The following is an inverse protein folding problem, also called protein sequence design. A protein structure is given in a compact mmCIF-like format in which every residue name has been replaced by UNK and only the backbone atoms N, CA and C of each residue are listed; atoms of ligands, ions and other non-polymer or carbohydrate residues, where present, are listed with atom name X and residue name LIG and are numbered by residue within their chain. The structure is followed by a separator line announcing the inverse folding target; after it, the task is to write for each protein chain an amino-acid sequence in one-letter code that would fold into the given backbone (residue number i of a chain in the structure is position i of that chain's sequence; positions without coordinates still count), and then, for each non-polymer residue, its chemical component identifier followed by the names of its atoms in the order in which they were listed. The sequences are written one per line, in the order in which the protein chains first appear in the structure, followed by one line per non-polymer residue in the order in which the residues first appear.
data_IF_180876866788
#
_entry.id   IF_180876866788
#
_cell.length_a   1.000
_cell.length_b   1.000
_cell.length_c   1.000
_cell.angle_alpha   90.00
_cell.angle_beta   90.00
_cell.angle_gamma   90.00
#
_symmetry.space_group_name_H-M   'P 1'
#
loop_
_entity.id
_entity.type
_entity.pdbx_description
1 polymer ?
#
# COMPACT_ATOMS: atom_id res chain seq x y z
N UNK A 1 83.90 22.94 -48.13
CA UNK A 1 82.18 22.96 -48.14
C UNK A 1 82.03 20.89 -47.06
N UNK A 2 83.08 20.64 -47.10
CA UNK A 2 82.63 19.07 -46.17
C UNK A 2 82.94 19.50 -44.79
N UNK A 3 84.12 20.42 -44.07
CA UNK A 3 84.33 20.91 -42.83
C UNK A 3 83.23 21.81 -42.41
N UNK A 4 82.07 21.93 -43.06
CA UNK A 4 81.40 23.18 -42.41
C UNK A 4 80.49 22.01 -41.57
N UNK A 5 80.03 21.28 -42.56
CA UNK A 5 78.69 20.31 -42.59
C UNK A 5 78.76 19.50 -41.02
N UNK A 6 79.66 19.12 -40.65
CA UNK A 6 80.54 18.21 -39.62
C UNK A 6 80.64 19.54 -38.04
N UNK A 7 81.13 20.65 -37.82
CA UNK A 7 80.99 21.94 -37.08
C UNK A 7 79.69 21.66 -36.67
N UNK A 8 78.79 22.04 -37.67
CA UNK A 8 77.10 22.29 -37.69
C UNK A 8 76.49 20.95 -36.33
N UNK A 9 76.80 19.84 -37.32
CA UNK A 9 76.43 18.70 -36.06
C UNK A 9 77.30 18.78 -35.34
N UNK A 10 78.11 18.88 -34.51
CA UNK A 10 78.98 18.94 -33.44
C UNK A 10 78.01 19.75 -32.37
N UNK A 11 77.95 21.24 -32.86
CA UNK A 11 77.01 22.02 -32.25
C UNK A 11 76.08 21.58 -32.00
N UNK A 12 74.94 21.24 -32.96
CA UNK A 12 73.61 20.57 -32.60
C UNK A 12 73.58 19.58 -31.68
N UNK A 13 74.70 18.81 -31.53
CA UNK A 13 75.11 17.35 -30.80
C UNK A 13 75.36 17.85 -29.29
N UNK A 14 75.98 19.28 -29.07
CA UNK A 14 76.24 19.83 -27.87
C UNK A 14 75.18 20.15 -27.47
N UNK A 15 74.60 20.86 -28.15
CA UNK A 15 73.05 21.62 -27.65
C UNK A 15 71.96 20.60 -27.15
N UNK A 16 71.86 19.67 -27.54
CA UNK A 16 71.49 18.70 -27.10
C UNK A 16 71.63 17.62 -25.55
N UNK A 17 73.00 17.44 -25.35
CA UNK A 17 73.52 17.35 -24.01
C UNK A 17 73.97 18.30 -22.80
N UNK A 18 73.73 19.45 -23.17
CA UNK A 18 73.41 20.95 -21.85
C UNK A 18 71.85 20.72 -21.42
N UNK A 19 70.86 20.14 -22.23
CA UNK A 19 69.39 20.38 -21.97
C UNK A 19 69.21 19.14 -20.80
N UNK A 20 68.97 18.92 -19.67
CA UNK A 20 67.94 17.90 -18.99
C UNK A 20 68.94 17.97 -17.65
N UNK A 21 69.47 18.83 -16.92
CA UNK A 21 69.69 19.13 -15.38
C UNK A 21 68.45 18.53 -14.84
N UNK A 22 68.19 16.94 -14.05
CA UNK A 22 67.02 16.66 -13.37
C UNK A 22 67.41 17.78 -12.40
N UNK A 23 66.40 18.76 -12.03
CA UNK A 23 66.64 19.27 -10.94
C UNK A 23 66.05 18.74 -9.80
N UNK A 24 66.96 18.34 -8.96
CA UNK A 24 66.59 17.49 -8.15
C UNK A 24 66.23 18.30 -6.74
N UNK A 25 64.86 18.32 -6.75
CA UNK A 25 64.35 19.13 -5.98
C UNK A 25 64.26 18.25 -4.22
N UNK A 26 65.42 17.94 -3.79
CA UNK A 26 65.84 17.37 -2.30
C UNK A 26 65.69 18.43 -1.65
N UNK A 27 65.39 19.41 -1.55
CA UNK A 27 65.05 20.55 0.15
C UNK A 27 63.68 20.58 0.48
N UNK A 28 63.80 19.26 1.50
CA UNK A 28 62.33 19.25 2.01
C UNK A 28 61.88 20.04 3.16
N UNK A 29 63.29 20.99 3.60
CA UNK A 29 63.56 21.61 5.00
C UNK A 29 62.60 22.70 5.18
N UNK A 30 61.27 22.69 4.34
CA UNK A 30 60.77 23.52 4.50
C UNK A 30 58.91 22.90 5.21
N UNK A 31 59.15 21.20 4.95
CA UNK A 31 57.81 20.55 5.25
C UNK A 31 57.76 20.35 6.73
N UNK A 32 59.19 20.25 7.73
CA UNK A 32 58.72 20.76 8.65
C UNK A 32 58.51 21.51 10.17
N UNK A 33 58.95 22.74 9.39
CA UNK A 33 58.10 24.26 8.77
C UNK A 33 56.50 24.82 8.72
N UNK A 34 56.18 23.75 8.05
CA UNK A 34 54.77 24.23 7.55
C UNK A 34 54.16 23.93 8.81
N UNK A 35 52.59 24.96 8.82
CA UNK A 35 51.68 25.28 9.42
C UNK A 35 51.20 23.75 9.54
N UNK A 36 50.48 23.66 10.62
CA UNK A 36 49.28 22.59 10.90
C UNK A 36 48.36 22.97 10.02
N UNK A 37 47.22 21.95 9.67
CA UNK A 37 46.04 22.13 9.32
C UNK A 37 45.61 23.38 9.92
N UNK A 38 44.44 24.23 8.71
CA UNK A 38 43.59 25.60 9.46
C UNK A 38 42.38 25.22 8.79
N UNK A 39 41.47 26.56 9.51
CA UNK A 39 40.03 27.05 8.56
C UNK A 39 39.02 25.58 8.74
N UNK A 40 39.53 24.55 9.43
CA UNK A 40 38.58 23.15 9.23
C UNK A 40 37.33 23.58 9.25
N UNK A 41 36.01 23.03 8.02
CA UNK A 41 35.38 22.78 7.81
C UNK A 41 34.65 21.50 7.22
N UNK A 42 33.43 21.07 7.19
CA UNK A 42 32.92 19.75 7.01
C UNK A 42 31.60 20.58 5.96
N UNK A 43 31.10 19.99 4.75
CA UNK A 43 29.68 19.87 4.12
C UNK A 43 29.01 18.99 4.76
N UNK A 44 27.94 18.82 5.24
CA UNK A 44 26.75 17.56 5.15
C UNK A 44 25.86 17.49 4.02
N UNK A 45 26.04 16.42 3.40
CA UNK A 45 24.72 16.62 2.25
C UNK A 45 23.96 15.51 2.39
N UNK A 46 22.53 15.42 2.93
CA UNK A 46 21.42 14.68 3.43
C UNK A 46 20.64 14.78 2.31
N UNK A 47 20.72 12.97 1.59
CA UNK A 47 19.52 12.97 0.44
C UNK A 47 18.09 13.18 1.05
N UNK A 48 16.98 13.45 0.14
CA UNK A 48 15.55 13.57 0.56
C UNK A 48 15.01 12.74 0.78
N UNK A 49 15.54 11.41 0.85
CA UNK A 49 15.09 10.03 0.37
C UNK A 49 14.30 9.42 1.55
N UNK A 50 14.91 9.69 2.60
CA UNK A 50 14.12 8.98 3.88
C UNK A 50 15.57 7.63 3.66
N UNK A 51 16.49 7.44 3.31
CA UNK A 51 17.45 7.02 3.06
C UNK A 51 18.33 6.91 4.20
N UNK A 52 18.66 8.13 4.52
CA UNK A 52 19.35 8.27 5.81
C UNK A 52 21.19 8.74 4.99
N UNK A 53 21.35 8.52 3.96
CA UNK A 53 22.38 8.75 3.09
C UNK A 53 22.92 10.09 3.72
N UNK A 54 23.88 10.38 3.46
CA UNK A 54 25.11 11.37 4.18
C UNK A 54 26.15 11.58 3.24
N UNK A 55 26.39 12.65 2.44
CA UNK A 55 27.41 12.41 1.71
C UNK A 55 28.34 13.82 2.52
N UNK A 56 29.53 13.50 3.11
CA UNK A 56 30.43 14.01 4.29
C UNK A 56 31.45 14.71 3.16
N UNK A 57 32.22 15.74 3.30
CA UNK A 57 32.74 16.68 2.44
C UNK A 57 34.05 17.46 3.37
N UNK A 58 34.68 16.72 3.74
CA UNK A 58 35.78 17.46 4.69
C UNK A 58 36.40 18.74 3.73
N UNK A 59 37.10 19.86 4.62
CA UNK A 59 37.63 20.96 3.85
C UNK A 59 38.80 21.42 5.11
N UNK A 60 39.94 22.01 4.87
CA UNK A 60 40.68 23.06 5.55
C UNK A 60 41.81 23.38 4.68
N UNK A 61 42.50 24.52 5.05
CA UNK A 61 43.84 24.77 4.66
C UNK A 61 44.71 24.10 5.48
N UNK A 62 45.91 23.71 4.34
CA UNK A 62 47.26 23.01 4.71
C UNK A 62 46.48 21.63 4.88
N UNK A 63 45.41 20.84 4.75
CA UNK A 63 45.75 19.68 4.82
C UNK A 63 45.74 18.52 3.89
N UNK A 64 46.33 17.66 3.80
CA UNK A 64 46.44 16.64 2.93
C UNK A 64 45.37 15.42 2.68
N UNK A 65 44.96 15.25 4.42
CA UNK A 65 43.80 14.02 4.30
C UNK A 65 43.07 14.28 4.95
N UNK A 66 41.92 13.40 5.59
CA UNK A 66 41.17 13.45 6.70
C UNK A 66 40.94 12.48 7.61
N UNK A 67 41.01 11.88 8.80
CA UNK A 67 40.21 10.78 9.48
C UNK A 67 38.86 11.19 9.73
N UNK A 68 37.84 10.60 9.30
CA UNK A 68 36.31 11.41 9.70
C UNK A 68 35.60 9.79 10.56
N UNK A 69 35.27 10.45 11.78
CA UNK A 69 34.61 9.50 12.82
C UNK A 69 33.00 9.87 12.56
N UNK A 70 32.21 8.93 12.08
CA UNK A 70 30.58 9.47 11.97
C UNK A 70 30.14 9.67 12.95
N UNK A 71 30.33 9.00 14.09
CA UNK A 71 29.65 9.51 15.46
C UNK A 71 28.49 8.64 15.87
N UNK A 72 28.37 7.29 14.87
CA UNK A 72 27.54 6.40 14.84
C UNK A 72 28.42 4.83 14.06
N UNK A 73 28.25 3.95 14.35
CA UNK A 73 28.52 2.26 13.95
C UNK A 73 29.94 2.36 14.46
N UNK A 74 31.05 2.10 13.94
CA UNK A 74 32.55 1.74 14.00
C UNK A 74 33.24 3.24 14.78
N UNK A 75 33.91 2.45 15.50
CA UNK A 75 34.96 3.29 16.22
C UNK A 75 35.95 4.27 15.63
N UNK A 76 36.21 3.28 14.64
CA UNK A 76 37.16 3.38 13.27
C UNK A 76 37.05 4.60 12.20
N UNK A 77 37.93 5.56 12.33
CA UNK A 77 37.92 6.40 11.30
C UNK A 77 37.89 5.69 9.53
N UNK A 78 37.27 6.45 8.70
CA UNK A 78 37.48 6.26 7.44
C UNK A 78 38.55 8.06 6.55
N UNK A 79 39.31 7.22 6.46
CA UNK A 79 40.34 8.10 5.78
C UNK A 79 40.05 8.82 4.24
N UNK A 80 40.13 10.04 4.23
CA UNK A 80 39.82 10.84 3.06
C UNK A 80 40.67 11.61 2.55
N UNK A 81 41.33 11.94 1.42
CA UNK A 81 42.09 12.56 0.44
C UNK A 81 41.28 14.26 0.87
N UNK A 82 42.34 14.90 0.49
CA UNK A 82 41.86 16.61 0.12
C UNK A 82 40.98 16.61 -1.01
N UNK A 83 40.41 16.91 -1.30
CA UNK A 83 39.75 17.14 -2.23
C UNK A 83 38.55 15.85 -2.63
N UNK A 84 38.47 15.14 -1.74
CA UNK A 84 37.45 13.65 -2.09
C UNK A 84 36.48 13.92 -0.82
N UNK A 85 35.54 13.59 -0.86
CA UNK A 85 34.46 12.85 -0.05
C UNK A 85 34.24 11.67 0.65
N UNK A 86 33.40 11.55 1.52
CA UNK A 86 33.05 9.58 1.54
C UNK A 86 31.17 9.86 2.27
N UNK A 87 30.99 8.97 2.54
CA UNK A 87 29.40 8.68 2.54
C UNK A 87 29.17 7.57 3.68
N UNK A 88 27.92 7.74 4.51
CA UNK A 88 27.34 6.91 5.30
C UNK A 88 26.57 7.29 5.98
N UNK A 89 25.26 5.79 5.78
CA UNK A 89 23.81 6.05 6.41
C UNK A 89 24.12 5.75 7.83
N UNK A 90 22.75 6.80 7.91
CA UNK A 90 22.47 7.08 9.42
C UNK A 90 21.42 6.81 9.54
N UNK A 91 20.61 6.01 10.33
CA UNK A 91 19.17 6.51 11.06
C UNK A 91 18.88 7.63 11.51
N UNK A 92 17.59 8.22 11.42
CA UNK A 92 17.02 9.55 12.15
C UNK A 92 17.63 9.97 13.61
N UNK A 93 18.22 10.83 13.86
CA UNK A 93 18.74 11.49 14.89
C UNK A 93 19.87 12.60 14.60
N UNK A 94 20.60 12.57 15.96
CA UNK A 94 21.41 13.42 16.34
C UNK A 94 22.86 13.21 16.72
N UNK A 95 24.38 13.64 15.37
CA UNK A 95 25.31 13.24 15.57
C UNK A 95 26.57 13.59 15.72
N UNK A 96 27.41 13.48 16.64
CA UNK A 96 28.85 14.66 16.52
C UNK A 96 29.72 13.90 15.75
N UNK A 97 29.97 14.20 14.79
CA UNK A 97 30.95 13.80 13.29
C UNK A 97 32.40 14.74 13.51
N UNK A 98 33.20 13.76 14.26
CA UNK A 98 34.67 14.34 14.02
C UNK A 98 35.35 14.02 13.04
N UNK A 99 36.07 15.30 12.28
CA UNK A 99 37.15 15.17 11.62
C UNK A 99 38.64 15.64 12.24
N UNK A 100 39.88 14.18 11.77
CA UNK A 100 41.27 14.79 12.36
C UNK A 100 41.70 15.22 11.49
N UNK A 101 42.35 16.39 10.82
CA UNK A 101 42.92 16.88 9.69
C UNK A 101 44.65 16.56 10.03
N UNK A 102 45.17 16.04 8.68
CA UNK A 102 46.32 15.93 8.69
C UNK A 102 47.28 16.71 7.48
N UNK A 103 48.40 17.38 8.23
CA UNK A 103 49.03 18.23 7.02
C UNK A 103 50.34 17.43 6.89
N UNK A 104 51.08 17.97 5.50
CA UNK A 104 52.04 16.86 4.92
C UNK A 104 53.46 16.86 6.22
N UNK A 105 53.73 17.96 7.07
CA UNK A 105 54.35 17.56 8.47
C UNK A 105 53.96 16.73 9.42
N UNK A 106 52.53 16.15 9.24
CA UNK A 106 52.31 15.15 10.06
C UNK A 106 51.70 15.75 11.59
N UNK A 107 51.14 17.32 11.38
CA UNK A 107 50.81 18.06 12.47
C UNK A 107 49.01 17.92 12.08
N UNK A 108 48.32 17.94 13.19
CA UNK A 108 46.71 17.79 12.89
C UNK A 108 46.06 18.41 13.59
N UNK A 109 44.83 18.68 12.88
CA UNK A 109 43.61 19.25 14.08
C UNK A 109 42.33 18.93 13.69
N UNK A 110 41.61 18.67 14.99
CA UNK A 110 40.61 18.30 15.08
C UNK A 110 39.60 19.44 14.96
N UNK A 111 37.93 19.11 14.30
CA UNK A 111 36.76 19.41 14.21
C UNK A 111 35.63 18.62 14.83
N UNK A 112 34.98 19.06 15.82
CA UNK A 112 33.39 18.13 15.60
C UNK A 112 32.56 19.36 15.68
N UNK A 113 32.26 18.23 14.68
CA UNK A 113 30.19 19.26 13.88
C UNK A 113 29.28 18.17 14.28
N UNK A 114 28.45 19.13 14.55
CA UNK A 114 26.73 18.31 14.97
C UNK A 114 26.32 17.75 13.78
N UNK A 115 25.44 16.67 13.13
CA UNK A 115 24.93 16.42 11.97
C UNK A 115 23.01 16.00 12.48
N UNK A 116 22.02 16.64 12.03
CA UNK A 116 21.24 16.55 12.65
C UNK A 116 20.51 15.76 11.44
N UNK A 117 19.99 14.37 11.32
CA UNK A 117 19.18 13.60 10.01
C UNK A 117 17.90 13.58 10.77
N UNK A 118 17.24 14.09 9.78
CA UNK A 118 15.18 14.00 10.04
C UNK A 118 14.82 13.51 8.81
N UNK A 119 13.92 12.60 9.25
CA UNK A 119 13.01 11.65 8.32
C UNK A 119 12.05 12.54 7.83
N UNK A 120 11.32 12.58 6.79
CA UNK A 120 10.16 13.32 5.86
C UNK A 120 8.95 12.39 6.51
N UNK A 121 7.78 12.67 6.90
CA UNK A 121 6.94 12.07 6.82
C UNK A 121 6.50 11.30 5.73
N UNK A 122 5.43 10.38 5.77
CA UNK A 122 4.98 9.94 4.09
C UNK A 122 3.48 10.58 4.17
N UNK A 123 4.18 10.64 2.63
CA UNK A 123 3.08 11.79 1.89
C UNK A 123 2.29 11.15 0.78
N UNK A 124 0.84 11.65 0.29
CA UNK A 124 -0.33 11.26 -0.16
C UNK A 124 -0.73 9.90 0.23
N UNK A 125 -0.94 9.45 1.10
CA UNK A 125 -0.77 8.25 1.31
C UNK A 125 -2.07 7.81 0.98
N UNK A 126 -2.39 6.35 0.21
CA UNK A 126 -3.53 5.91 -0.44
C UNK A 126 -3.53 4.73 -0.06
N UNK A 127 -4.72 4.42 0.49
CA UNK A 127 -5.14 2.79 1.20
C UNK A 127 -6.54 2.65 0.37
N UNK A 128 -6.45 1.08 -0.10
CA UNK A 128 -7.06 0.65 -0.68
C UNK A 128 -7.60 -0.25 0.25
N UNK A 129 -8.89 -0.59 0.37
CA UNK A 129 -9.72 -1.41 1.35
C UNK A 129 -10.92 -2.57 0.47
N UNK A 130 -10.82 -3.53 0.34
CA UNK A 130 -11.51 -4.37 -0.70
C UNK A 130 -11.83 -5.75 -0.20
N UNK A 131 -13.76 -5.99 0.22
CA UNK A 131 -13.64 -6.95 0.57
C UNK A 131 -14.23 -8.10 -0.84
N UNK A 132 -13.11 -8.97 -0.85
CA UNK A 132 -13.00 -10.70 -1.24
C UNK A 132 -14.49 -10.76 -1.85
N UNK A 133 -14.58 -10.67 -3.13
CA UNK A 133 -15.55 -11.23 -3.69
C UNK A 133 -15.67 -12.67 -3.55
N UNK A 134 -14.84 -13.38 -3.42
CA UNK A 134 -15.26 -15.10 -2.97
C UNK A 134 -15.41 -14.98 -1.51
N UNK A 135 -15.34 -14.51 -0.60
CA UNK A 135 -15.65 -14.12 1.28
C UNK A 135 -15.70 -12.99 1.24
N UNK A 136 -17.26 -12.48 1.52
CA UNK A 136 -17.51 -11.85 2.38
C UNK A 136 -16.92 -11.02 3.78
N UNK A 137 -16.28 -12.36 4.53
CA UNK A 137 -15.78 -11.63 5.49
C UNK A 137 -14.18 -11.46 5.67
N UNK A 138 -13.36 -11.46 4.45
CA UNK A 138 -12.35 -11.40 4.01
C UNK A 138 -12.39 -10.13 3.70
N UNK A 139 -11.42 -9.18 3.92
CA UNK A 139 -10.76 -8.30 3.91
C UNK A 139 -9.44 -8.13 3.19
N UNK A 140 -9.30 -7.60 2.14
CA UNK A 140 -7.39 -7.07 1.28
C UNK A 140 -7.27 -5.75 1.23
N UNK A 141 -6.47 -5.44 2.24
CA UNK A 141 -5.37 -4.08 2.14
C UNK A 141 -4.48 -3.53 1.27
N UNK A 142 -4.25 -3.11 0.64
CA UNK A 142 -3.24 -2.31 0.24
C UNK A 142 -2.99 -0.93 0.35
N UNK A 143 -1.76 -0.29 0.65
CA UNK A 143 -0.95 1.03 0.31
C UNK A 143 0.07 1.36 -0.63
N UNK A 144 -0.41 2.33 -0.64
CA UNK A 144 1.00 3.27 -1.15
C UNK A 144 0.80 4.40 -0.54
N UNK A 145 2.56 5.20 -0.77
CA UNK A 145 2.52 6.77 -0.22
C UNK A 145 3.72 6.89 -0.44
N UNK A 146 4.51 8.54 -0.49
CA UNK A 146 5.89 8.76 -1.17
C UNK A 146 6.32 8.64 0.33
N UNK A 147 8.08 8.26 0.19
CA UNK A 147 8.58 8.85 1.63
C UNK A 147 8.22 7.68 2.54
N UNK A 148 7.28 6.62 2.49
CA UNK A 148 7.88 5.19 3.38
C UNK A 148 8.72 4.48 3.28
N UNK A 149 8.76 3.60 4.25
CA UNK A 149 9.70 2.16 4.31
C UNK A 149 8.75 1.05 4.03
N UNK A 150 7.64 1.10 4.85
CA UNK A 150 6.62 -0.05 4.73
C UNK A 150 5.66 0.56 5.36
N UNK A 151 4.24 0.04 5.56
CA UNK A 151 3.25 0.01 6.18
C UNK A 151 2.33 -1.06 7.07
N UNK A 152 2.03 -0.14 8.24
CA UNK A 152 1.36 -1.47 9.02
C UNK A 152 -0.07 -0.79 9.12
N UNK A 153 -1.15 -2.25 9.05
CA UNK A 153 -2.61 -2.38 8.91
C UNK A 153 -2.84 -2.85 10.65
N UNK A 154 -4.24 -2.05 10.66
CA UNK A 154 -5.11 -2.47 11.95
C UNK A 154 -6.03 -2.62 11.37
N UNK A 155 -7.05 -4.16 11.73
CA UNK A 155 -7.89 -4.45 10.87
C UNK A 155 -9.21 -4.26 11.90
N UNK A 156 -8.76 -3.65 13.37
CA UNK A 156 -9.97 -3.24 14.02
C UNK A 156 -10.49 -4.35 14.79
N UNK A 157 -10.72 -5.29 14.46
CA UNK A 157 -11.39 -6.77 15.26
C UNK A 157 -11.14 -7.32 16.64
N UNK A 158 -10.15 -7.01 16.91
CA UNK A 158 -9.46 -7.30 18.54
C UNK A 158 -8.72 -6.14 18.73
N UNK A 159 -9.32 -5.79 20.69
CA UNK A 159 -8.43 -4.76 21.33
C UNK A 159 -7.13 -5.10 21.43
N UNK A 160 -6.43 -4.36 21.72
CA UNK A 160 -4.85 -4.02 21.47
C UNK A 160 -4.08 -5.08 20.08
N UNK A 161 -4.31 -4.84 19.03
CA UNK A 161 -4.31 -5.90 17.85
C UNK A 161 -2.71 -5.47 18.03
N UNK A 162 -2.13 -6.64 17.50
CA UNK A 162 -0.52 -6.25 17.05
C UNK A 162 -0.90 -6.16 15.48
N UNK A 163 0.18 -5.05 14.46
CA UNK A 163 -0.34 -4.72 13.38
C UNK A 163 0.64 -5.46 12.42
N UNK A 164 -0.14 -5.90 11.22
CA UNK A 164 0.63 -6.77 10.34
C UNK A 164 1.50 -5.72 9.68
N UNK A 165 2.75 -5.64 8.99
CA UNK A 165 3.62 -5.04 8.25
C UNK A 165 3.32 -5.42 6.93
N UNK A 166 3.55 -4.84 6.15
CA UNK A 166 3.79 -4.78 4.67
C UNK A 166 4.37 -3.95 3.77
N UNK A 167 4.77 -4.37 2.63
CA UNK A 167 5.62 -3.06 1.79
C UNK A 167 4.52 -2.80 0.53
N UNK A 168 5.15 -1.77 -0.04
CA UNK A 168 3.94 -1.10 -1.41
C UNK A 168 4.08 -2.54 -2.45
N UNK A 169 2.40 -2.43 -2.70
CA UNK A 169 2.68 -3.44 -4.08
C UNK A 169 2.55 -4.48 -3.26
N UNK A 170 2.37 -4.58 -1.56
CA UNK A 170 1.86 -6.08 -1.39
C UNK A 170 0.17 -5.76 -1.01
N UNK A 171 -0.24 -7.21 -1.00
CA UNK A 171 -1.98 -7.24 -0.33
C UNK A 171 -1.49 -8.10 0.92
N UNK A 172 -2.43 -7.47 2.02
CA UNK A 172 -2.65 -8.02 3.35
C UNK A 172 -3.95 -8.40 3.77
N UNK A 173 -3.88 -9.68 4.07
CA UNK A 173 -5.90 -9.96 4.08
C UNK A 173 -5.96 -10.57 5.68
N UNK A 174 -7.61 -9.94 6.34
CA UNK A 174 -8.13 -10.76 7.60
C UNK A 174 -9.41 -11.11 7.19
N UNK A 175 -9.65 -12.27 7.84
CA UNK A 175 -11.06 -12.68 7.89
C UNK A 175 -11.50 -12.56 8.97
N UNK A 176 -12.69 -11.74 9.25
CA UNK A 176 -13.38 -11.52 10.45
C UNK A 176 -14.37 -12.41 10.55
N UNK A 177 -14.28 -12.68 12.12
CA UNK A 177 -15.23 -13.75 12.70
C UNK A 177 -16.62 -13.34 12.69
N UNK A 178 -17.17 -12.32 12.72
CA UNK A 178 -18.31 -11.86 13.03
C UNK A 178 -19.02 -10.91 11.96
N UNK A 179 -20.31 -10.20 11.78
CA UNK A 179 -20.93 -9.05 10.86
C UNK A 179 -20.42 -7.89 11.79
N UNK A 180 -20.15 -6.46 11.02
CA UNK A 180 -20.18 -5.91 11.94
C UNK A 180 -19.35 -4.59 11.01
N UNK A 181 -19.34 -3.11 11.58
CA UNK A 181 -18.54 -1.95 10.73
C UNK A 181 -16.98 -2.31 11.41
N UNK A 182 -15.90 -2.27 10.95
CA UNK A 182 -14.84 -2.36 11.59
C UNK A 182 -13.99 -0.92 10.69
N UNK A 183 -13.25 -0.50 11.75
CA UNK A 183 -12.03 0.48 11.59
C UNK A 183 -10.60 0.10 10.73
N UNK A 184 -10.82 0.00 9.48
CA UNK A 184 -9.20 -0.08 8.89
C UNK A 184 -8.27 0.82 9.52
N UNK A 185 -7.30 0.65 9.66
CA UNK A 185 -6.04 2.03 9.95
C UNK A 185 -5.03 1.69 9.41
N UNK A 186 -4.51 2.19 8.36
CA UNK A 186 -3.16 1.85 8.03
C UNK A 186 -2.18 3.16 8.43
N UNK A 187 -1.12 2.41 8.81
CA UNK A 187 -0.26 3.51 9.10
C UNK A 187 1.59 3.41 8.54
N UNK A 188 1.22 4.54 7.57
CA UNK A 188 2.68 4.58 6.61
C UNK A 188 3.72 5.30 7.60
N UNK A 189 5.72 4.18 7.46
CA UNK A 189 6.03 4.48 8.47
C UNK A 189 7.11 5.15 7.93
N UNK A 190 7.89 6.20 7.94
CA UNK A 190 9.28 6.72 7.00
C UNK A 190 10.60 6.20 7.57
N UNK A 191 10.69 5.35 8.50
CA UNK A 191 11.81 4.61 8.97
C UNK A 191 12.50 5.78 10.38
N UNK A 192 11.47 6.92 10.62
CA UNK A 192 12.24 7.18 11.73
C UNK A 192 10.61 7.58 12.38
N UNK A 193 10.97 8.82 12.96
CA UNK A 193 9.38 8.97 14.41
C UNK A 193 8.55 9.13 13.21
N UNK A 194 8.47 10.19 12.22
CA UNK A 194 7.62 10.44 11.65
C UNK A 194 6.30 9.48 11.05
N UNK A 195 5.17 9.39 10.95
CA UNK A 195 4.33 8.56 10.69
C UNK A 195 3.17 9.71 10.06
N UNK A 196 2.41 8.72 8.88
CA UNK A 196 1.12 8.88 8.19
C UNK A 196 -0.21 8.39 8.21
N UNK A 197 -1.21 8.22 8.68
CA UNK A 197 -2.14 7.32 8.70
C UNK A 197 -3.44 7.50 8.49
N UNK A 198 -4.10 7.07 8.10
CA UNK A 198 -5.57 6.70 7.53
C UNK A 198 -6.22 5.53 7.34
N UNK A 199 -7.72 5.93 8.16
CA UNK A 199 -8.79 5.07 8.79
C UNK A 199 -9.77 4.77 7.85
N UNK A 200 -10.13 3.26 6.87
CA UNK A 200 -11.12 3.42 6.78
C UNK A 200 -12.31 2.48 7.26
N UNK A 201 -13.29 2.80 6.67
CA UNK A 201 -14.42 1.75 7.62
C UNK A 201 -14.76 0.82 6.78
N UNK A 202 -14.78 -0.46 6.90
CA UNK A 202 -15.51 -1.24 6.18
C UNK A 202 -16.54 -2.24 7.13
N UNK A 203 -17.44 -2.35 6.35
CA UNK A 203 -18.74 -2.85 6.50
C UNK A 203 -18.78 -4.51 6.44
N UNK A 204 -19.01 -5.97 7.04
CA UNK A 204 -18.84 -7.10 6.92
C UNK A 204 -20.15 -7.23 7.31
N UNK A 205 -20.72 -8.23 6.14
CA UNK A 205 -22.29 -8.49 6.08
C UNK A 205 -22.20 -9.80 5.87
N UNK A 206 -23.40 -10.78 6.08
CA UNK A 206 -23.37 -12.35 5.98
C UNK A 206 -24.57 -11.91 4.32
N UNK A 207 -23.20 -12.98 3.54
CA UNK A 207 -23.74 -13.22 2.24
C UNK A 207 -25.48 -13.51 2.23
N UNK A 208 -25.84 -13.04 0.69
CA UNK A 208 -27.42 -13.39 0.52
C UNK A 208 -27.16 -14.58 0.00
N UNK A 209 -27.62 -15.86 0.13
CA UNK A 209 -27.70 -16.34 -0.91
C UNK A 209 -28.88 -17.60 -0.27
N UNK A 210 -29.09 -18.62 -1.51
CA UNK A 210 -30.42 -19.51 -1.35
C UNK A 210 -29.79 -20.72 -0.60
N UNK A 211 -31.14 -20.97 -0.04
CA UNK A 211 -32.41 -20.52 -0.19
C UNK A 211 -32.90 -19.52 0.60
N UNK A 212 -32.99 -18.73 -0.07
CA UNK A 212 -33.68 -17.47 0.57
C UNK A 212 -34.95 -17.56 2.29
N UNK A 213 -34.42 -17.64 3.45
CA UNK A 213 -35.27 -18.39 4.64
C UNK A 213 -35.79 -16.77 5.45
N UNK A 214 -34.92 -15.79 5.45
CA UNK A 214 -35.41 -14.73 5.91
C UNK A 214 -35.73 -14.36 7.34
N UNK A 215 -34.83 -16.01 8.05
CA UNK A 215 -34.35 -15.95 9.29
C UNK A 215 -33.17 -15.50 10.28
N UNK A 216 -32.54 -15.13 9.40
CA UNK A 216 -31.16 -14.89 9.66
C UNK A 216 -31.25 -13.23 10.48
N UNK A 217 -30.45 -12.87 11.25
CA UNK A 217 -30.91 -11.55 12.08
C UNK A 217 -29.81 -10.81 11.68
N UNK A 218 -29.17 -11.39 11.32
CA UNK A 218 -27.73 -10.32 10.43
C UNK A 218 -27.14 -10.16 8.95
N UNK A 219 -28.26 -10.97 8.29
CA UNK A 219 -28.59 -10.62 6.73
C UNK A 219 -28.89 -9.54 6.43
N UNK A 220 -28.81 -8.10 5.89
CA UNK A 220 -29.38 -7.56 5.32
C UNK A 220 -29.92 -7.18 3.94
N UNK A 221 -31.63 -7.90 4.28
CA UNK A 221 -32.14 -7.77 3.27
C UNK A 221 -32.71 -6.95 2.42
N UNK A 222 -31.68 -6.23 1.50
CA UNK A 222 -31.96 -4.87 0.95
C UNK A 222 -32.76 -5.31 -0.48
N UNK A 223 -33.74 -5.16 -0.40
CA UNK A 223 -35.06 -4.92 -1.80
C UNK A 223 -34.88 -3.66 -2.52
N UNK A 224 -34.41 -3.59 -4.10
CA UNK A 224 -34.57 -2.79 -4.81
C UNK A 224 -35.76 -2.58 -5.08
N UNK A 225 -37.28 -2.19 -4.29
CA UNK A 225 -38.76 -1.71 -5.27
C UNK A 225 -38.66 -0.90 -6.03
N UNK A 226 -39.41 -1.45 -7.24
CA UNK A 226 -40.18 -0.49 -8.15
C UNK A 226 -41.04 -0.76 -8.63
N UNK A 227 -42.15 0.51 -9.17
CA UNK A 227 -43.09 0.17 -10.01
C UNK A 227 -44.53 0.14 -8.44
N UNK A 228 -44.35 0.52 -7.60
CA UNK A 228 -45.35 0.31 -6.94
C UNK A 228 -44.99 -0.92 -6.28
N UNK A 229 -44.42 -1.79 -6.38
CA UNK A 229 -43.27 -3.32 -5.37
C UNK A 229 -43.01 -2.84 -4.51
N UNK A 230 -43.35 -3.32 -3.02
CA UNK A 230 -42.34 -2.99 -2.08
C UNK A 230 -42.51 -4.00 -1.41
N UNK A 231 -41.41 -4.82 -0.72
CA UNK A 231 -41.32 -6.52 -0.01
C UNK A 231 -40.15 -5.78 1.30
N UNK A 232 -41.02 -6.25 2.29
CA UNK A 232 -40.09 -6.63 3.76
C UNK A 232 -40.32 -7.35 4.17
N UNK A 233 -38.72 -8.04 5.11
CA UNK A 233 -39.19 -8.98 6.03
C UNK A 233 -40.09 -8.67 7.12
N UNK A 234 -40.90 -9.64 7.12
CA UNK A 234 -41.60 -9.59 8.58
C UNK A 234 -42.13 -10.60 9.67
N UNK A 235 -42.71 -10.23 10.61
CA UNK A 235 -43.02 -11.80 11.26
C UNK A 235 -43.63 -12.16 11.09
N UNK A 236 -44.01 -13.38 9.96
CA UNK A 236 -44.61 -14.77 10.01
C UNK A 236 -46.22 -14.43 10.38
N UNK A 237 -47.15 -13.73 9.61
CA UNK A 237 -48.56 -13.98 10.67
C UNK A 237 -49.19 -15.10 10.21
N UNK A 238 -48.96 -15.75 9.75
CA UNK A 238 -50.06 -16.76 9.38
C UNK A 238 -48.70 -18.23 9.01
N UNK A 239 -47.84 -17.89 10.37
CA UNK A 239 -47.08 -19.48 11.20
C UNK A 239 -48.34 -20.81 11.02
N UNK A 240 -47.72 -21.39 9.59
CA UNK A 240 -48.30 -23.10 10.18
C UNK A 240 -48.55 -24.12 9.16
N UNK A 241 -48.96 -25.11 8.49
CA UNK A 241 -48.86 -26.09 7.71
C UNK A 241 -47.76 -26.25 6.73
N UNK A 242 -47.22 -25.75 5.61
CA UNK A 242 -45.53 -25.85 5.21
C UNK A 242 -45.15 -24.68 5.45
N UNK A 243 -45.42 -23.78 6.05
CA UNK A 243 -44.60 -22.78 5.80
C UNK A 243 -44.28 -22.21 8.03
N UNK A 244 -44.02 -22.98 8.73
CA UNK A 244 -43.57 -22.59 9.86
C UNK A 244 -42.71 -21.98 10.64
N UNK A 245 -41.85 -20.95 9.79
CA UNK A 245 -41.10 -20.21 10.09
C UNK A 245 -41.16 -18.91 10.77
N UNK A 246 -40.74 -18.10 11.58
CA UNK A 246 -41.19 -16.96 12.11
C UNK A 246 -41.04 -15.73 11.27
N UNK A 247 -40.11 -15.52 10.04
CA UNK A 247 -40.22 -14.16 9.49
C UNK A 247 -40.25 -14.59 7.91
N UNK A 248 -41.11 -14.08 7.55
CA UNK A 248 -41.30 -14.12 5.81
C UNK A 248 -40.81 -12.75 4.98
N UNK A 249 -40.78 -12.95 3.68
CA UNK A 249 -40.88 -11.48 2.76
C UNK A 249 -42.52 -11.30 2.39
N UNK A 250 -42.56 -10.12 2.93
CA UNK A 250 -43.91 -9.87 2.65
C UNK A 250 -44.05 -8.27 1.72
N UNK A 251 -44.20 -8.56 0.31
CA UNK A 251 -44.60 -8.08 -0.88
C UNK A 251 -45.99 -7.19 -0.59
N UNK A 252 -45.71 -5.97 -1.43
CA UNK A 252 -47.51 -5.72 -1.26
C UNK A 252 -47.03 -4.60 -2.87
N UNK A 253 -48.17 -4.68 -3.47
CA UNK A 253 -48.27 -4.61 -4.92
C UNK A 253 -49.58 -3.16 -4.19
N UNK A 254 -48.42 -2.15 -4.51
CA UNK A 254 -48.89 -0.59 -4.62
C UNK A 254 -49.58 -0.03 -5.53
N UNK A 255 -50.48 1.05 -5.92
CA UNK A 255 -50.06 2.01 -7.61
C UNK A 255 -49.00 1.90 -8.47
N UNK A 256 -49.56 1.23 -9.81
CA UNK A 256 -48.09 1.68 -10.49
C UNK A 256 -48.25 0.62 -11.71
N UNK A 257 -46.99 0.18 -12.13
CA UNK A 257 -47.38 -0.43 -13.51
C UNK A 257 -47.31 -2.11 -13.35
N UNK A 258 -48.18 -3.00 -14.21
CA UNK A 258 -48.79 -3.93 -13.57
C UNK A 258 -47.36 -4.59 -13.34
N UNK A 259 -45.90 -4.83 -14.12
CA UNK A 259 -44.61 -5.38 -13.50
C UNK A 259 -44.10 -4.71 -12.05
N UNK A 260 -44.83 -4.13 -11.74
CA UNK A 260 -44.38 -3.48 -10.43
C UNK A 260 -43.64 -4.45 -9.20
N UNK A 261 -42.45 -4.80 -8.54
CA UNK A 261 -41.59 -5.55 -8.00
C UNK A 261 -40.93 -5.41 -6.99
N UNK A 262 -40.02 -5.94 -6.64
CA UNK A 262 -38.86 -5.94 -5.92
C UNK A 262 -37.72 -6.85 -6.23
N UNK A 263 -36.47 -6.24 -6.49
CA UNK A 263 -35.56 -7.23 -6.47
C UNK A 263 -34.28 -7.32 -5.68
N UNK A 264 -33.88 -8.41 -5.64
CA UNK A 264 -32.56 -8.84 -4.40
C UNK A 264 -31.47 -9.22 -4.68
N UNK A 265 -30.37 -9.25 -4.74
CA UNK A 265 -29.13 -9.35 -5.36
C UNK A 265 -28.61 -10.12 -4.61
N UNK A 266 -28.25 -11.28 -5.12
CA UNK A 266 -27.50 -12.28 -4.69
C UNK A 266 -26.03 -11.86 -4.38
N UNK A 267 -25.22 -12.85 -3.40
CA UNK A 267 -24.36 -12.54 -3.05
C UNK A 267 -22.74 -13.68 -3.99
N UNK A 268 -23.66 -14.66 -4.57
CA UNK A 268 -22.84 -15.31 -5.57
C UNK A 268 -24.07 -15.80 -6.83
N UNK A 269 -23.47 -15.70 -7.98
CA UNK A 269 -24.70 -16.36 -8.74
C UNK A 269 -25.26 -17.54 -8.96
N UNK A 270 -26.75 -17.70 -9.28
CA UNK A 270 -27.40 -19.14 -9.56
C UNK A 270 -26.42 -20.13 -10.01
N UNK A 271 -26.05 -20.79 -10.17
CA UNK A 271 -25.87 -22.31 -10.60
C UNK A 271 -26.94 -22.67 -11.47
N UNK A 272 -27.26 -22.67 -12.68
CA UNK A 272 -28.34 -23.28 -13.42
C UNK A 272 -28.31 -24.98 -14.19
N UNK A 273 -26.42 -25.19 -13.72
CA UNK A 273 -26.17 -26.64 -14.36
C UNK A 273 -26.74 -27.66 -13.30
N UNK A 274 -27.12 -27.62 -12.21
CA UNK A 274 -27.85 -28.67 -11.18
C UNK A 274 -28.64 -28.63 -10.86
N UNK A 275 -29.24 -26.83 -10.50
CA UNK A 275 -30.79 -26.55 -9.74
C UNK A 275 -31.43 -25.37 -10.55
N UNK A 276 -32.28 -26.03 -11.87
CA UNK A 276 -33.01 -25.63 -12.76
C UNK A 276 -34.41 -24.93 -12.49
N UNK A 277 -34.59 -25.48 -11.20
CA UNK A 277 -36.61 -25.19 -10.79
C UNK A 277 -36.28 -24.17 -9.54
N UNK A 278 -37.18 -23.35 -9.43
CA UNK A 278 -37.21 -22.66 -8.17
C UNK A 278 -38.51 -22.92 -7.37
N UNK A 279 -38.63 -23.55 -6.39
CA UNK A 279 -39.98 -23.61 -5.33
C UNK A 279 -40.21 -22.67 -4.51
N UNK A 280 -41.24 -21.93 -4.08
CA UNK A 280 -41.60 -20.47 -3.19
C UNK A 280 -42.53 -20.80 -2.59
N UNK A 281 -42.45 -20.76 -1.30
CA UNK A 281 -43.92 -20.78 -0.58
C UNK A 281 -44.05 -19.65 -0.90
N UNK A 282 -45.76 -19.67 -0.72
CA UNK A 282 -46.31 -18.33 -1.32
C UNK A 282 -47.85 -18.34 -0.12
N UNK A 283 -47.91 -17.07 0.35
CA UNK A 283 -49.23 -17.03 1.09
C UNK A 283 -49.93 -16.08 0.58
N UNK A 284 -51.46 -16.28 -0.37
CA UNK A 284 -52.09 -15.10 -1.33
C UNK A 284 -53.04 -15.58 -0.37
N UNK A 285 -53.59 -13.65 -0.14
CA UNK A 285 -55.35 -13.26 0.05
C UNK A 285 -56.18 -13.75 -1.13
N UNK A 286 -55.99 -14.64 -1.92
CA UNK A 286 -56.59 -15.02 -3.40
C UNK A 286 -55.97 -16.33 -4.24
N UNK A 287 -56.90 -16.52 -4.96
CA UNK A 287 -56.37 -17.37 -5.90
C UNK A 287 -56.89 -16.75 -7.27
N UNK A 288 -55.45 -17.52 -8.20
CA UNK A 288 -55.54 -16.79 -9.33
C UNK A 288 -54.69 -15.27 -9.56
N UNK A 289 -53.63 -15.13 -8.13
CA UNK A 289 -52.85 -14.43 -8.24
C UNK A 289 -51.63 -14.78 -8.70
N UNK A 290 -51.22 -14.05 -9.77
CA UNK A 290 -49.82 -13.87 -10.62
C UNK A 290 -48.74 -13.61 -10.22
N UNK A 291 -47.96 -14.49 -10.10
CA UNK A 291 -46.36 -14.26 -9.62
C UNK A 291 -44.98 -14.57 -10.29
N UNK A 292 -44.63 -13.33 -11.19
CA UNK A 292 -43.55 -13.63 -12.38
C UNK A 292 -42.02 -13.73 -10.85
N UNK A 293 -41.48 -14.46 -11.58
CA UNK A 293 -39.94 -15.16 -10.72
C UNK A 293 -39.02 -14.41 -11.99
N UNK A 294 -38.38 -13.06 -12.21
CA UNK A 294 -37.22 -12.81 -12.78
C UNK A 294 -35.88 -13.31 -12.28
N UNK A 295 -35.26 -13.86 -13.05
CA UNK A 295 -33.88 -14.13 -12.68
C UNK A 295 -33.21 -13.40 -13.61
N UNK A 296 -31.79 -12.63 -13.39
CA UNK A 296 -31.03 -11.71 -14.61
C UNK A 296 -29.76 -11.51 -14.03
N UNK A 297 -28.77 -11.30 -15.15
CA UNK A 297 -27.22 -11.04 -14.77
C UNK A 297 -27.25 -9.57 -13.87
N UNK A 298 -26.34 -9.28 -13.17
CA UNK A 298 -26.19 -8.63 -11.49
C UNK A 298 -25.38 -7.30 -12.75
N UNK A 299 -24.48 -7.67 -13.54
CA UNK A 299 -23.75 -6.73 -14.51
C UNK A 299 -24.17 -6.52 -15.87
N UNK A 300 -25.70 -7.17 -16.21
CA UNK A 300 -26.09 -7.04 -17.21
C UNK A 300 -27.71 -7.32 -17.43
N UNK A 301 -28.38 -6.31 -17.04
CA UNK A 301 -29.79 -6.69 -17.29
C UNK A 301 -30.68 -7.42 -18.02
N UNK A 302 -29.52 -6.75 -19.45
CA UNK A 302 -30.43 -7.13 -20.47
C UNK A 302 -30.30 -9.07 -20.83
N UNK A 303 -29.34 -9.41 -19.84
CA UNK A 303 -29.26 -11.11 -19.53
C UNK A 303 -30.29 -11.59 -18.97
N UNK A 304 -31.59 -12.12 -19.44
CA UNK A 304 -32.76 -12.59 -18.16
C UNK A 304 -33.87 -13.65 -18.31
N UNK A 305 -34.44 -13.81 -17.90
CA UNK A 305 -35.27 -15.15 -17.55
C UNK A 305 -36.37 -14.81 -16.65
N UNK A 306 -37.64 -14.79 -17.20
CA UNK A 306 -38.56 -14.77 -16.91
C UNK A 306 -39.31 -16.22 -16.40
N UNK A 307 -40.41 -16.50 -15.67
CA UNK A 307 -41.16 -17.59 -15.08
C UNK A 307 -42.36 -17.12 -14.53
N UNK A 308 -43.71 -17.10 -15.17
CA UNK A 308 -44.97 -17.04 -14.40
C UNK A 308 -45.67 -18.00 -13.59
N UNK A 309 -46.19 -17.77 -12.29
CA UNK A 309 -46.92 -18.64 -11.79
C UNK A 309 -47.99 -18.63 -10.95
N UNK A 310 -49.62 -19.03 -11.17
CA UNK A 310 -50.36 -18.59 -10.19
C UNK A 310 -51.00 -19.46 -9.27
N UNK A 311 -51.20 -18.46 -8.06
CA UNK A 311 -52.24 -18.88 -7.04
C UNK A 311 -52.87 -19.93 -7.04
N UNK A 312 -53.09 -20.97 -6.24
CA UNK A 312 -54.40 -22.01 -6.43
C UNK A 312 -55.13 -22.09 -5.61
N UNK A 313 -54.33 -21.75 -4.31
CA UNK A 313 -55.46 -21.56 -2.73
C UNK A 313 -55.18 -20.25 -2.51
N UNK A 314 -56.31 -19.59 -1.82
CA UNK A 314 -56.30 -17.91 -0.68
C UNK A 314 -56.27 -18.69 0.88
N UNK A 315 -55.64 -17.41 1.15
CA UNK A 315 -55.31 -17.63 2.51
C UNK A 315 -54.87 -19.11 3.65
N UNK A 316 -54.07 -19.73 2.57
CA UNK A 316 -53.17 -20.65 2.77
C UNK A 316 -51.58 -20.78 2.54
N UNK A 317 -50.68 -21.11 2.51
CA UNK A 317 -49.52 -21.48 2.05
C UNK A 317 -49.46 -22.65 0.87
N UNK A 318 -48.94 -22.43 -0.14
CA UNK A 318 -48.85 -23.29 -1.24
C UNK A 318 -46.99 -23.08 -1.82
N UNK A 319 -47.07 -24.32 -2.85
CA UNK A 319 -45.69 -24.12 -3.29
C UNK A 319 -45.89 -23.68 -4.73
N UNK A 320 -45.27 -22.42 -5.03
CA UNK A 320 -45.16 -21.99 -6.78
C UNK A 320 -44.27 -22.55 -7.12
N UNK A 321 -43.63 -22.94 -8.11
CA UNK A 321 -42.63 -23.62 -9.19
C UNK A 321 -42.36 -22.69 -10.11
N UNK A 322 -41.25 -22.81 -10.67
CA UNK A 322 -40.66 -21.67 -11.32
C UNK A 322 -39.01 -22.17 -12.29
N UNK A 323 -39.37 -23.09 -13.76
CA UNK A 323 -39.01 -24.49 -14.10
C UNK A 323 -38.37 -23.26 -15.54
N UNK A 324 -36.89 -23.31 -15.17
CA UNK A 324 -36.04 -22.48 -15.43
C UNK A 324 -35.14 -23.79 -16.86
N UNK A 325 -35.72 -24.79 -16.91
CA UNK A 325 -34.81 -26.00 -17.60
C UNK A 325 -34.85 -26.07 -19.12
N UNK A 326 -35.31 -25.19 -19.73
CA UNK A 326 -35.36 -24.76 -20.86
C UNK A 326 -34.34 -23.55 -21.23
N UNK A 327 -33.64 -22.94 -20.16
CA UNK A 327 -32.30 -22.03 -20.23
C UNK A 327 -30.94 -22.60 -20.86
N UNK A 328 -30.63 -22.14 -21.72
CA UNK A 328 -29.49 -22.69 -22.45
C UNK A 328 -28.11 -21.68 -21.64
N UNK A 329 -28.20 -22.27 -20.93
CA UNK A 329 -26.66 -21.55 -20.09
C UNK A 329 -25.38 -21.37 -20.99
#
# INVERSE_FOLDING_TARGET
MRYMKYITLFFLVATIALGCKKEKYEDTAFVPAANGPDSLSVLFEITQDNSGLVTITPNGEGAVSYDVYYGHGPATPVKVEAGKKTTHVYPEGVYNVRLVAYAVNGKTKELTKQLTVSFRAPENLQVNVVIDPANNYKVNVSAAALYETNFRVYFGDVPNEVPVSFLEGQTVSRVYAATGTYNVRVVALSGGAATTEQTVPVTIVDPILLPLTFQSPTINYAWANFDGGNTTVVTNPNSGGINTSTKVAKMVKNPGQPWGGSLITLSSPIDFSTNKIFRVKVYSPRVGAKMLLKVENATNGGINFEKEATTTVANAWEYLYFDYSTINT
#
